data_IF_137117645410
#
_entry.id   IF_137117645410
#
_cell.length_a   1.000
_cell.length_b   1.000
_cell.length_c   1.000
_cell.angle_alpha   90.00
_cell.angle_beta   90.00
_cell.angle_gamma   90.00
#
_symmetry.space_group_name_H-M   'P 1'
#
loop_
_entity.id
_entity.type
_entity.pdbx_description
1 polymer ?
#
# COMPACT_ATOMS: atom_id res chain seq x y z
N UNK A 1 82.14 -26.80 -44.44
CA UNK A 1 81.23 -27.91 -43.35
C UNK A 1 81.38 -27.75 -41.92
N UNK A 2 80.34 -28.10 -41.34
CA UNK A 2 79.18 -28.99 -42.26
C UNK A 2 77.96 -28.22 -41.64
N UNK A 3 76.68 -29.00 -42.99
CA UNK A 3 74.95 -28.86 -42.49
C UNK A 3 74.26 -28.64 -41.71
N UNK A 4 73.17 -27.98 -42.31
CA UNK A 4 71.94 -28.62 -42.94
C UNK A 4 70.66 -29.17 -41.68
N UNK A 5 69.68 -28.08 -41.49
CA UNK A 5 68.45 -28.69 -41.55
C UNK A 5 67.54 -28.05 -40.60
N UNK A 6 66.43 -27.61 -42.14
CA UNK A 6 65.40 -28.13 -42.00
C UNK A 6 64.04 -27.91 -40.87
N UNK A 7 63.39 -26.62 -41.53
CA UNK A 7 61.65 -27.27 -41.75
C UNK A 7 60.87 -27.40 -40.45
N UNK A 8 59.80 -26.36 -39.86
CA UNK A 8 58.10 -26.53 -40.25
C UNK A 8 57.45 -26.69 -38.45
N UNK A 9 57.23 -25.65 -38.81
CA UNK A 9 55.64 -25.67 -37.52
C UNK A 9 55.08 -25.76 -36.56
N UNK A 10 53.84 -25.07 -36.52
CA UNK A 10 53.01 -24.72 -35.36
C UNK A 10 53.05 -25.35 -33.80
N UNK A 11 53.10 -24.21 -33.05
CA UNK A 11 52.41 -24.28 -32.00
C UNK A 11 51.06 -23.23 -31.81
N UNK A 12 49.85 -23.67 -31.65
CA UNK A 12 48.89 -22.78 -31.35
C UNK A 12 48.63 -22.30 -30.04
N UNK A 13 47.91 -21.08 -29.84
CA UNK A 13 47.39 -20.41 -29.00
C UNK A 13 47.00 -21.14 -27.55
N UNK A 14 47.34 -19.98 -26.65
CA UNK A 14 45.72 -19.67 -25.53
C UNK A 14 46.40 -19.04 -24.62
N UNK A 15 45.56 -17.50 -24.59
CA UNK A 15 44.85 -16.51 -23.99
C UNK A 15 45.80 -15.54 -22.86
N UNK A 16 46.16 -14.57 -24.15
CA UNK A 16 45.80 -13.16 -23.58
C UNK A 16 44.35 -12.25 -22.50
N UNK A 17 44.49 -12.39 -21.67
CA UNK A 17 42.79 -11.42 -20.97
C UNK A 17 42.91 -10.57 -21.55
N UNK A 18 42.01 -10.31 -21.63
CA UNK A 18 41.34 -9.16 -21.90
C UNK A 18 39.83 -8.94 -22.28
N UNK A 19 39.02 -9.13 -20.98
CA UNK A 19 37.26 -9.15 -20.73
C UNK A 19 36.98 -7.55 -21.10
N UNK A 20 36.75 -7.34 -22.11
CA UNK A 20 35.50 -6.29 -22.02
C UNK A 20 35.05 -5.74 -21.02
N UNK A 21 34.89 -5.17 -19.70
CA UNK A 21 33.48 -4.64 -19.08
C UNK A 21 33.12 -3.11 -19.91
N UNK A 22 32.39 -3.09 -20.68
CA UNK A 22 31.56 -1.82 -20.97
C UNK A 22 30.72 -1.52 -19.84
N UNK A 23 31.23 -0.55 -19.08
CA UNK A 23 30.29 -0.35 -18.06
C UNK A 23 28.93 0.83 -18.51
N UNK A 24 28.17 -0.11 -18.32
CA UNK A 24 26.52 0.38 -18.30
C UNK A 24 26.42 1.35 -17.53
N UNK A 25 26.78 2.90 -17.23
CA UNK A 25 25.93 3.61 -16.22
C UNK A 25 24.71 2.88 -16.28
N UNK A 26 24.64 3.21 -14.65
CA UNK A 26 22.97 2.50 -14.37
C UNK A 26 22.56 3.75 -14.88
N UNK A 27 21.22 4.19 -15.20
CA UNK A 27 20.58 4.82 -15.48
C UNK A 27 19.46 5.53 -13.87
N UNK A 28 19.59 6.17 -13.57
CA UNK A 28 18.49 6.97 -12.22
C UNK A 28 17.32 5.97 -12.23
N UNK A 29 17.22 5.33 -11.43
CA UNK A 29 16.39 4.97 -10.49
C UNK A 29 14.83 5.61 -10.54
N UNK A 30 14.06 5.61 -11.87
CA UNK A 30 12.67 6.39 -11.61
C UNK A 30 11.73 6.34 -10.79
N UNK A 31 11.76 7.61 -9.72
CA UNK A 31 11.28 6.92 -8.21
C UNK A 31 9.94 7.05 -8.44
N UNK A 32 9.38 6.06 -8.48
CA UNK A 32 7.83 5.74 -8.36
C UNK A 32 7.01 6.15 -7.77
N UNK A 33 6.18 7.22 -8.35
CA UNK A 33 5.67 8.30 -7.97
C UNK A 33 4.44 7.48 -7.82
N UNK A 34 4.09 8.22 -6.02
CA UNK A 34 2.94 7.68 -5.62
C UNK A 34 1.32 8.18 -6.19
N UNK A 35 1.21 6.42 -6.54
CA UNK A 35 -0.12 6.22 -7.38
C UNK A 35 -1.70 6.61 -6.46
N UNK A 36 -1.20 6.73 -5.00
CA UNK A 36 -2.76 6.94 -4.23
C UNK A 36 -2.36 8.26 -4.01
N UNK A 37 -3.19 9.13 -4.78
CA UNK A 37 -2.87 10.71 -4.50
C UNK A 37 -4.75 11.26 -4.41
N UNK A 38 -5.55 11.86 -3.61
CA UNK A 38 -6.38 12.72 -3.40
C UNK A 38 -6.95 12.80 -5.12
N UNK A 39 -8.28 12.24 -5.32
CA UNK A 39 -8.73 12.73 -6.88
C UNK A 39 -10.22 13.94 -6.50
N UNK A 40 -10.61 14.32 -8.49
CA UNK A 40 -11.75 14.71 -7.82
C UNK A 40 -12.85 13.35 -8.18
N UNK A 41 -13.09 12.55 -7.90
CA UNK A 41 -14.29 11.19 -8.27
C UNK A 41 -15.12 10.97 -7.23
N UNK A 42 -16.19 11.52 -7.71
CA UNK A 42 -17.38 11.49 -6.89
C UNK A 42 -17.09 9.78 -5.84
N UNK A 43 -17.42 10.20 -4.78
CA UNK A 43 -17.15 9.12 -3.67
C UNK A 43 -18.26 8.22 -3.97
N UNK A 44 -19.73 8.85 -4.32
CA UNK A 44 -21.12 8.47 -4.43
C UNK A 44 -20.82 7.40 -5.49
N UNK A 45 -20.48 7.73 -6.94
CA UNK A 45 -20.60 7.43 -8.35
C UNK A 45 -19.53 6.01 -8.12
N UNK A 46 -18.59 6.23 -7.51
CA UNK A 46 -17.47 5.03 -7.19
C UNK A 46 -18.44 3.52 -6.22
N UNK A 47 -19.37 4.20 -5.31
CA UNK A 47 -19.76 3.55 -4.39
C UNK A 47 -20.94 3.05 -5.68
N UNK A 48 -21.86 3.31 -6.04
CA UNK A 48 -22.65 2.86 -7.14
C UNK A 48 -22.16 2.14 -7.84
N UNK A 49 -21.33 2.07 -8.76
CA UNK A 49 -20.60 1.19 -9.79
C UNK A 49 -19.74 -0.09 -9.26
N UNK A 50 -20.29 -0.16 -7.60
CA UNK A 50 -19.21 -1.43 -7.00
C UNK A 50 -20.13 -2.69 -7.22
N UNK A 51 -19.61 -3.95 -7.84
CA UNK A 51 -20.29 -4.74 -8.49
C UNK A 51 -20.81 -5.54 -7.21
N UNK A 52 -22.27 -6.32 -7.69
CA UNK A 52 -22.70 -6.83 -6.50
C UNK A 52 -23.48 -6.25 -5.18
N UNK A 53 -24.73 -6.41 -5.06
CA UNK A 53 -25.02 -5.89 -4.25
C UNK A 53 -25.24 -5.47 -2.92
N UNK A 54 -24.55 -6.89 -2.38
CA UNK A 54 -24.31 -6.82 -0.85
C UNK A 54 -22.88 -6.39 -0.67
N UNK A 55 -21.77 -5.77 -1.38
CA UNK A 55 -20.63 -4.87 -1.55
C UNK A 55 -21.27 -4.11 -1.71
N UNK A 56 -21.97 -3.18 -2.24
CA UNK A 56 -22.74 -1.90 -2.39
C UNK A 56 -23.20 -1.96 -1.16
N UNK A 57 -23.81 -2.33 -0.93
CA UNK A 57 -24.46 -2.30 0.28
C UNK A 57 -23.61 -1.89 1.92
N UNK A 58 -22.80 -2.91 1.39
CA UNK A 58 -21.55 -2.89 2.64
C UNK A 58 -21.00 -1.54 2.63
N UNK A 59 -20.74 -1.29 1.55
CA UNK A 59 -19.98 0.15 0.94
C UNK A 59 -20.37 1.29 1.32
N UNK A 60 -22.10 1.10 1.12
CA UNK A 60 -22.71 2.72 1.91
C UNK A 60 -22.84 2.47 3.28
N UNK A 61 -23.01 1.69 4.26
CA UNK A 61 -22.81 1.59 5.11
C UNK A 61 -21.76 2.05 5.94
N UNK A 62 -20.30 1.15 5.00
CA UNK A 62 -19.03 1.81 6.05
C UNK A 62 -18.51 3.21 5.51
N UNK A 63 -19.39 4.03 4.29
CA UNK A 63 -19.39 5.64 4.32
C UNK A 63 -19.67 6.01 4.94
N UNK A 64 -20.79 5.23 6.04
CA UNK A 64 -21.83 6.32 7.12
C UNK A 64 -21.05 6.08 8.18
N UNK A 65 -20.97 4.51 8.52
CA UNK A 65 -19.99 4.44 9.88
C UNK A 65 -18.93 5.54 9.98
N UNK A 66 -17.69 5.39 8.43
CA UNK A 66 -16.69 6.09 9.29
C UNK A 66 -17.01 7.77 8.91
N UNK A 67 -18.04 8.20 8.14
CA UNK A 67 -18.58 9.53 8.29
C UNK A 67 -18.83 9.91 9.66
N UNK A 68 -19.31 9.20 10.37
CA UNK A 68 -19.56 9.13 11.83
C UNK A 68 -18.32 9.27 12.59
N UNK A 69 -17.65 8.04 12.71
CA UNK A 69 -16.36 7.95 13.37
C UNK A 69 -15.62 9.11 13.46
N UNK A 70 -15.23 9.43 12.11
CA UNK A 70 -13.78 10.65 11.93
C UNK A 70 -14.40 12.20 11.61
N UNK A 71 -15.99 12.02 11.71
CA UNK A 71 -16.38 13.45 11.44
C UNK A 71 -15.97 14.30 10.41
N UNK A 72 -15.01 13.57 9.38
CA UNK A 72 -14.54 14.11 8.15
C UNK A 72 -15.42 13.71 6.97
N UNK A 73 -15.32 14.84 5.73
CA UNK A 73 -15.97 14.26 4.87
C UNK A 73 -14.86 13.61 3.68
N UNK A 74 -15.34 12.68 3.02
CA UNK A 74 -14.71 11.29 2.45
C UNK A 74 -14.34 11.95 0.93
N UNK A 75 -12.78 11.60 0.90
CA UNK A 75 -12.49 11.89 -0.89
C UNK A 75 -11.93 10.78 -1.49
N UNK A 76 -11.92 10.29 -2.53
CA UNK A 76 -11.40 9.20 -3.55
C UNK A 76 -9.34 9.54 -3.07
N UNK A 77 -9.33 8.45 -3.28
CA UNK A 77 -7.58 8.41 -3.00
C UNK A 77 -7.24 7.34 -4.33
N UNK A 78 -6.62 7.72 -5.06
CA UNK A 78 -6.35 6.87 -5.83
C UNK A 78 -7.27 6.03 -6.55
N UNK A 79 -7.22 4.91 -7.46
CA UNK A 79 -8.26 4.44 -8.24
C UNK A 79 -9.99 3.76 -7.43
N UNK A 80 -9.14 2.90 -6.33
CA UNK A 80 -9.96 2.73 -4.78
C UNK A 80 -10.08 2.89 -3.49
N UNK A 81 -9.62 3.60 -3.43
CA UNK A 81 -9.66 4.28 -1.52
C UNK A 81 -10.53 5.28 -1.29
N UNK A 82 -11.53 5.12 -0.65
CA UNK A 82 -12.29 6.22 0.09
C UNK A 82 -11.52 6.22 1.27
N UNK A 83 -10.85 8.05 1.44
CA UNK A 83 -10.24 7.96 2.36
C UNK A 83 -10.89 8.93 3.22
N UNK A 84 -10.18 9.11 4.29
CA UNK A 84 -10.92 10.33 5.58
C UNK A 84 -9.74 11.47 6.16
N UNK A 85 -9.67 12.40 6.05
CA UNK A 85 -8.23 13.10 6.45
C UNK A 85 -7.18 13.08 5.35
N UNK A 86 -6.24 13.53 5.99
CA UNK A 86 -4.72 13.34 5.53
C UNK A 86 -3.51 13.50 6.58
N UNK A 87 -2.27 12.76 6.34
CA UNK A 87 -1.38 12.94 7.16
C UNK A 87 0.17 13.07 5.93
N UNK A 88 0.95 14.02 6.52
CA UNK A 88 2.12 13.77 6.08
C UNK A 88 3.28 13.13 6.59
N UNK A 89 3.78 11.86 5.87
CA UNK A 89 4.89 11.26 6.32
C UNK A 89 5.98 11.39 5.60
N UNK A 90 7.36 11.70 6.61
CA UNK A 90 9.29 11.41 6.03
C UNK A 90 9.35 10.51 6.36
N UNK A 91 10.16 9.37 5.64
CA UNK A 91 11.15 8.61 5.71
C UNK A 91 12.62 9.42 6.26
N UNK A 92 13.59 8.19 6.68
CA UNK A 92 15.03 9.33 7.51
C UNK A 92 16.13 9.34 5.62
N UNK A 93 15.26 8.27 4.97
CA UNK A 93 15.87 8.13 3.41
C UNK A 93 15.68 9.72 2.79
N UNK A 94 14.71 10.60 3.74
CA UNK A 94 13.89 12.07 2.76
C UNK A 94 13.11 11.64 2.08
N UNK A 95 12.64 11.21 1.84
CA UNK A 95 11.25 9.86 1.01
C UNK A 95 10.07 10.67 1.99
N UNK A 96 8.94 11.59 1.91
CA UNK A 96 7.91 12.28 2.25
C UNK A 96 6.96 12.31 0.94
N UNK A 97 5.82 12.57 1.70
CA UNK A 97 4.54 12.63 0.95
C UNK A 97 3.20 12.45 1.80
N UNK A 98 2.16 12.56 0.88
CA UNK A 98 0.91 12.71 1.95
C UNK A 98 -0.13 11.65 1.03
N UNK A 99 -0.21 10.97 2.55
CA UNK A 99 -1.55 9.87 1.95
C UNK A 99 -2.92 10.15 3.44
N UNK A 100 -4.09 9.52 2.77
CA UNK A 100 -5.38 9.87 3.96
C UNK A 100 -5.06 8.80 5.13
N UNK A 101 -5.35 9.82 5.90
CA UNK A 101 -5.05 9.14 7.84
C UNK A 101 -5.52 7.84 7.65
N UNK A 102 -6.98 7.86 7.46
CA UNK A 102 -7.74 6.29 7.50
C UNK A 102 -8.75 6.17 6.15
N UNK A 103 -9.24 4.90 5.86
CA UNK A 103 -10.35 4.90 4.96
C UNK A 103 -10.75 4.03 4.96
N UNK A 104 -11.51 2.94 3.82
CA UNK A 104 -11.68 1.77 3.64
C UNK A 104 -11.75 1.84 1.99
N UNK A 105 -12.00 0.51 1.64
CA UNK A 105 -11.78 -0.04 0.10
C UNK A 105 -12.80 -1.18 -0.18
N UNK A 106 -13.94 -1.14 -1.16
CA UNK A 106 -14.49 -2.16 -1.16
C UNK A 106 -13.93 -3.14 -2.34
N UNK A 107 -13.44 -4.23 -2.49
CA UNK A 107 -13.14 -5.03 -2.93
C UNK A 107 -13.17 -6.36 -3.69
N UNK A 108 -13.09 -7.03 -4.40
CA UNK A 108 -13.22 -8.17 -4.40
C UNK A 108 -13.08 -8.94 -3.11
N UNK A 109 -14.68 -9.77 -2.82
CA UNK A 109 -14.65 -11.13 -1.64
C UNK A 109 -14.17 -10.04 -0.25
N UNK A 110 -14.08 -9.07 -0.04
CA UNK A 110 -13.45 -8.40 1.40
C UNK A 110 -13.61 -6.55 1.16
N UNK A 111 -14.32 -5.74 2.28
CA UNK A 111 -13.88 -4.55 2.37
C UNK A 111 -12.87 -4.52 3.68
N UNK A 112 -11.83 -3.45 2.94
CA UNK A 112 -10.88 -3.33 3.59
C UNK A 112 -10.95 -2.33 4.43
N UNK A 113 -11.02 -1.75 5.77
CA UNK A 113 -10.25 -0.22 6.23
C UNK A 113 -8.85 -0.43 7.18
N UNK A 114 -8.63 0.38 6.32
CA UNK A 114 -7.00 1.33 6.72
C UNK A 114 -7.08 1.55 8.54
N UNK A 115 -6.38 0.75 9.14
CA UNK A 115 -5.92 0.70 10.29
C UNK A 115 -4.29 0.96 10.86
N UNK A 116 -4.22 2.03 10.56
CA UNK A 116 -2.90 2.78 10.32
C UNK A 116 -1.78 2.94 11.69
N UNK A 117 -2.19 1.75 12.91
CA UNK A 117 -1.77 1.80 13.97
C UNK A 117 -2.54 1.80 15.03
N UNK A 118 -1.99 2.06 15.96
CA UNK A 118 -3.09 2.64 17.27
C UNK A 118 -3.49 1.29 18.44
N UNK A 119 -3.33 0.14 17.62
CA UNK A 119 -4.32 -1.17 17.64
C UNK A 119 -3.68 -2.33 17.33
N UNK A 120 -2.40 -3.22 17.90
CA UNK A 120 -1.78 -4.11 17.71
C UNK A 120 -2.58 -5.21 17.35
N UNK A 121 -2.24 -6.49 16.57
CA UNK A 121 -3.28 -7.66 16.60
C UNK A 121 -3.64 -8.42 17.63
N UNK A 122 -2.38 -8.00 18.34
CA UNK A 122 -2.55 -8.73 19.82
C UNK A 122 -3.66 -7.32 20.85
N UNK A 123 -4.23 -6.04 20.67
CA UNK A 123 -4.69 -5.78 21.71
C UNK A 123 -6.66 -6.40 21.32
N UNK A 124 -6.69 -6.86 22.84
CA UNK A 124 -8.12 -7.69 23.30
C UNK A 124 -9.07 -7.63 22.14
N UNK A 125 -8.72 -6.05 21.43
CA UNK A 125 -10.26 -5.62 21.06
C UNK A 125 -10.30 -6.81 19.80
N UNK A 126 -9.38 -7.14 19.00
CA UNK A 126 -9.30 -8.40 18.14
C UNK A 126 -9.86 -9.52 18.56
N UNK A 127 -10.10 -9.66 19.52
CA UNK A 127 -10.62 -11.08 19.41
C UNK A 127 -12.01 -11.06 20.00
N UNK A 128 -12.51 -9.81 20.10
CA UNK A 128 -13.83 -9.91 20.35
C UNK A 128 -14.73 -8.66 18.68
N UNK A 129 -14.25 -8.98 18.03
CA UNK A 129 -14.38 -8.50 16.46
C UNK A 129 -15.00 -9.11 15.62
N UNK A 130 -14.74 -10.36 15.71
CA UNK A 130 -15.75 -11.43 14.91
C UNK A 130 -14.85 -11.84 13.85
N UNK A 131 -14.75 -12.01 12.50
CA UNK A 131 -14.41 -12.99 11.99
C UNK A 131 -13.47 -11.61 10.52
N UNK A 132 -12.46 -11.72 10.59
CA UNK A 132 -11.30 -10.61 10.16
C UNK A 132 -9.56 -11.41 9.38
N UNK A 133 -9.32 -10.88 8.59
CA UNK A 133 -7.88 -11.10 8.41
C UNK A 133 -7.00 -9.41 8.38
N UNK A 134 -5.95 -9.43 9.01
CA UNK A 134 -4.79 -8.98 9.02
C UNK A 134 -4.14 -8.55 8.28
N UNK A 135 -3.31 -7.42 7.67
CA UNK A 135 -2.25 -6.75 7.00
C UNK A 135 -1.87 -5.70 7.92
N UNK A 136 -0.29 -5.33 7.18
CA UNK A 136 0.18 -4.67 8.02
C UNK A 136 -0.49 -3.41 8.64
N UNK A 137 -1.48 -2.58 8.22
CA UNK A 137 -2.43 -1.09 8.42
C UNK A 137 -3.53 -1.61 7.65
N UNK A 138 -3.85 -3.18 7.50
CA UNK A 138 -5.28 -3.17 7.28
C UNK A 138 -5.95 -4.04 7.43
N UNK A 139 -7.10 -4.07 7.38
CA UNK A 139 -8.16 -4.84 8.09
C UNK A 139 -9.25 -5.34 7.38
N UNK A 140 -9.16 -6.57 7.16
CA UNK A 140 -9.83 -7.29 5.66
C UNK A 140 -11.68 -8.21 6.61
N UNK A 141 -12.48 -7.38 6.00
CA UNK A 141 -13.75 -8.10 6.26
C UNK A 141 -14.62 -8.38 5.10
N UNK A 142 -15.07 -9.78 5.53
CA UNK A 142 -15.70 -10.18 4.43
C UNK A 142 -17.28 -8.96 3.95
N UNK A 143 -17.67 -9.25 5.21
CA UNK A 143 -18.87 -8.65 4.71
C UNK A 143 -19.41 -7.39 6.56
N UNK A 144 -20.41 -6.74 6.75
CA UNK A 144 -20.04 -5.76 8.03
C UNK A 144 -20.63 -7.09 8.98
N UNK A 145 -21.47 -7.79 8.49
CA UNK A 145 -22.27 -8.48 9.66
C UNK A 145 -21.27 -10.01 10.42
N UNK A 146 -19.89 -9.91 9.75
CA UNK A 146 -18.79 -10.53 9.90
C UNK A 146 -18.37 -10.35 11.27
N UNK A 147 -18.87 -8.81 11.83
CA UNK A 147 -18.00 -8.18 13.16
C UNK A 147 -18.80 -7.50 13.46
N UNK A 148 -18.33 -7.50 14.87
CA UNK A 148 -18.85 -6.56 16.34
C UNK A 148 -18.70 -4.84 15.58
N UNK A 149 -19.39 -4.30 15.26
CA UNK A 149 -19.12 -2.85 14.53
C UNK A 149 -18.73 -1.40 15.81
N UNK A 150 -19.21 -2.25 17.11
CA UNK A 150 -18.64 -1.20 18.13
C UNK A 150 -17.46 -1.30 18.37
N UNK A 151 -16.90 -2.85 18.56
CA UNK A 151 -15.15 -3.31 18.49
C UNK A 151 -14.44 -2.49 17.18
N UNK A 152 -14.98 -2.41 16.35
CA UNK A 152 -14.39 -2.26 14.57
C UNK A 152 -14.11 -0.43 15.16
N UNK A 153 -15.33 -0.02 15.42
CA UNK A 153 -15.82 1.57 15.90
C UNK A 153 -14.20 2.13 16.43
N UNK A 154 -13.87 0.99 17.83
CA UNK A 154 -12.88 1.24 18.92
C UNK A 154 -11.62 1.29 18.41
N UNK A 155 -11.72 0.14 17.28
CA UNK A 155 -10.28 -0.36 16.32
C UNK A 155 -9.90 1.56 15.30
N UNK A 156 -10.76 1.53 14.92
CA UNK A 156 -10.80 2.71 13.82
C UNK A 156 -10.01 4.12 14.49
N UNK A 157 -10.85 4.33 15.57
CA UNK A 157 -10.80 5.16 16.89
C UNK A 157 -9.31 5.47 17.40
N UNK A 158 -8.93 3.92 17.94
CA UNK A 158 -7.53 4.01 18.52
C UNK A 158 -6.46 4.25 16.97
N UNK A 159 -7.01 3.98 15.83
CA UNK A 159 -5.60 4.15 14.82
C UNK A 159 -5.95 5.77 14.43
N UNK A 160 -7.47 6.07 14.20
CA UNK A 160 -7.10 7.97 14.22
C UNK A 160 -6.21 8.54 15.41
N UNK A 161 -6.39 8.43 16.81
CA UNK A 161 -5.70 8.89 17.30
C UNK A 161 -4.32 8.64 17.57
N UNK A 162 -3.63 7.52 17.40
CA UNK A 162 -2.26 7.22 17.21
C UNK A 162 -2.00 8.24 15.75
N UNK A 163 -2.57 8.05 15.28
CA UNK A 163 -2.09 8.79 13.55
C UNK A 163 -2.37 10.37 13.70
N UNK A 164 -2.98 10.90 14.46
CA UNK A 164 -3.45 12.28 15.06
C UNK A 164 -1.91 12.84 15.87
N UNK A 165 -1.33 11.99 16.83
CA UNK A 165 -0.49 12.08 17.69
C UNK A 165 0.81 11.36 17.39
N UNK A 166 0.86 10.97 15.79
CA UNK A 166 2.60 10.81 15.09
C UNK A 166 2.59 11.37 14.25
N UNK A 167 1.52 11.62 13.24
CA UNK A 167 1.59 12.53 12.20
C UNK A 167 0.96 13.78 11.94
N UNK A 168 1.69 15.15 11.44
CA UNK A 168 1.02 16.05 11.55
C UNK A 168 -0.23 15.66 10.15
N UNK A 169 -1.41 15.92 10.59
CA UNK A 169 -2.67 15.49 10.25
C UNK A 169 -3.84 16.71 9.71
N UNK A 170 -4.30 16.91 8.48
CA UNK A 170 -5.42 17.67 7.92
C UNK A 170 -6.77 17.15 7.63
N UNK A 171 -7.83 17.85 7.96
CA UNK A 171 -9.29 17.09 7.68
C UNK A 171 -9.40 16.86 6.28
#
# INVERSE_FOLDING_TARGET
MPVKKKTLKKKATKKKATAKTSGKKAAPKKSAEMKTKPTARSVEDFIAAVPGDQRRKDAKAALTLMKKWTGLKPKMWGPSIIGFGSYHYKYDSGREGDMCMTGFSPRAGAIVFYVMGGAPESDPLFKKLGKYKTGKSCLYINRLDDVDLSVLEAIVKKSIAYMKKTYPTAP
#
